data_IF_258241934872
#
_entry.id   IF_258241934872
#
_cell.length_a   1.000
_cell.length_b   1.000
_cell.length_c   1.000
_cell.angle_alpha   90.00
_cell.angle_beta   90.00
_cell.angle_gamma   90.00
#
_symmetry.space_group_name_H-M   'P 1'
#
loop_
_entity.id
_entity.type
_entity.pdbx_description
1 polymer ?
#
# COMPACT_ATOMS: atom_id res chain seq x y z
N UNK A 1 13.91 -3.60 19.99
CA UNK A 1 13.14 -4.59 19.93
C UNK A 1 13.20 -5.50 18.58
N UNK A 2 12.78 -6.70 18.56
CA UNK A 2 12.86 -7.28 17.06
C UNK A 2 12.00 -8.66 17.86
N UNK A 3 10.83 -8.88 18.37
CA UNK A 3 9.86 -9.42 18.48
C UNK A 3 8.11 -8.52 18.71
N UNK A 4 7.75 -9.62 17.98
CA UNK A 4 6.45 -8.84 17.80
C UNK A 4 5.56 -9.32 19.51
N UNK A 5 4.73 -8.38 19.93
CA UNK A 5 3.83 -8.94 20.66
C UNK A 5 2.17 -8.84 19.94
N UNK A 6 1.47 -9.49 20.54
CA UNK A 6 -0.30 -9.80 19.68
C UNK A 6 -0.53 -10.54 18.63
N UNK A 7 -1.32 -10.60 17.91
CA UNK A 7 -2.17 -10.85 17.03
C UNK A 7 -1.69 -9.95 15.79
N UNK A 8 -0.70 -10.90 14.78
CA UNK A 8 -0.93 -9.70 13.24
C UNK A 8 -2.49 -9.62 12.71
N UNK A 9 -2.35 -8.40 12.43
CA UNK A 9 -4.01 -7.93 11.74
C UNK A 9 -3.66 -8.00 9.76
N UNK A 10 -4.08 -8.74 9.12
CA UNK A 10 -4.42 -8.07 8.03
C UNK A 10 -4.53 -6.88 7.67
N UNK A 11 -4.43 -6.13 6.69
CA UNK A 11 -4.60 -4.79 6.44
C UNK A 11 -5.35 -4.47 5.03
N UNK A 12 -4.32 -5.15 3.82
CA UNK A 12 -4.67 -5.46 2.56
C UNK A 12 -4.19 -6.85 1.64
N UNK A 13 -5.11 -6.71 0.95
CA UNK A 13 -4.91 -8.10 -0.01
C UNK A 13 -5.01 -7.67 -1.75
N UNK A 14 -3.92 -8.18 -2.46
CA UNK A 14 -4.17 -7.57 -3.73
C UNK A 14 -5.75 -8.19 -4.40
N UNK A 15 -6.65 -7.12 -4.21
CA UNK A 15 -7.65 -7.31 -5.23
C UNK A 15 -7.94 -6.69 -6.26
N UNK A 16 -7.91 -5.28 -6.26
CA UNK A 16 -8.02 -4.35 -7.73
C UNK A 16 -7.09 -4.84 -8.78
N UNK A 17 -7.14 -4.70 -10.03
CA UNK A 17 -6.37 -5.31 -11.28
C UNK A 17 -5.22 -4.85 -11.71
N UNK A 18 -5.81 -3.73 -11.00
CA UNK A 18 -3.93 -3.15 -10.89
C UNK A 18 -2.84 -4.07 -9.98
N UNK A 19 -3.62 -4.15 -8.86
CA UNK A 19 -2.72 -4.91 -8.39
C UNK A 19 -2.22 -6.57 -8.55
N UNK A 20 -2.76 -6.70 -9.69
CA UNK A 20 -2.52 -8.47 -10.05
C UNK A 20 -1.97 -8.69 -11.39
N UNK A 21 -1.21 -7.80 -11.77
CA UNK A 21 -0.87 -7.71 -13.39
C UNK A 21 0.65 -8.49 -13.42
N UNK A 22 0.92 -10.06 -13.57
CA UNK A 22 1.94 -10.68 -13.23
C UNK A 22 1.52 -11.23 -12.46
N UNK A 23 1.87 -10.77 -11.06
CA UNK A 23 1.20 -11.29 -9.91
C UNK A 23 0.16 -10.51 -8.87
N UNK A 24 -0.32 -10.99 -8.06
CA UNK A 24 -1.37 -10.63 -7.05
C UNK A 24 -0.29 -10.00 -5.90
N UNK A 25 0.20 -8.94 -5.97
CA UNK A 25 1.01 -8.57 -5.20
C UNK A 25 0.66 -7.31 -4.42
N UNK A 26 1.14 -7.38 -2.89
CA UNK A 26 0.79 -6.19 -1.84
C UNK A 26 2.31 -6.23 -1.22
N UNK A 27 3.29 -5.19 -1.49
CA UNK A 27 4.43 -5.29 -0.52
C UNK A 27 5.26 -4.29 -0.60
N UNK A 28 6.19 -4.20 0.04
CA UNK A 28 7.19 -3.05 0.63
C UNK A 28 6.04 -1.42 0.81
N UNK A 29 5.69 -1.96 2.25
CA UNK A 29 4.55 -1.42 3.08
C UNK A 29 5.47 -0.05 3.70
N UNK A 30 5.27 1.12 3.51
CA UNK A 30 6.15 2.73 3.60
C UNK A 30 5.19 3.48 4.22
N UNK A 31 5.24 4.23 5.57
CA UNK A 31 4.59 4.97 6.80
C UNK A 31 4.75 6.37 6.75
N UNK A 32 3.94 7.05 6.38
CA UNK A 32 3.77 8.57 6.66
C UNK A 32 2.76 8.94 7.75
N UNK A 33 3.29 9.94 8.48
CA UNK A 33 1.77 10.68 9.72
C UNK A 33 2.26 11.73 9.04
N UNK A 34 0.70 12.37 9.05
CA UNK A 34 0.43 13.83 8.74
C UNK A 34 -1.25 14.34 8.65
N UNK A 35 -1.18 15.79 9.09
CA UNK A 35 -2.53 15.87 9.24
C UNK A 35 -3.57 14.93 9.84
N UNK A 36 -3.49 14.47 10.96
CA UNK A 36 -3.97 13.94 11.87
C UNK A 36 -4.39 12.09 11.34
N UNK A 37 -3.48 11.85 10.41
CA UNK A 37 -3.69 10.01 10.16
C UNK A 37 -2.36 9.63 9.66
N UNK A 38 -2.54 8.36 9.38
CA UNK A 38 -1.54 7.83 8.98
C UNK A 38 -1.69 7.23 8.06
N UNK A 39 -0.91 6.85 6.88
CA UNK A 39 -0.54 6.61 5.61
C UNK A 39 0.29 5.34 5.46
N UNK A 40 -0.24 4.72 5.00
CA UNK A 40 0.68 3.25 4.53
C UNK A 40 0.86 3.23 2.81
N UNK A 41 1.73 3.88 2.25
CA UNK A 41 1.97 3.07 0.82
C UNK A 41 2.22 1.82 0.86
N UNK A 42 1.79 0.96 -0.60
CA UNK A 42 2.85 -0.47 -0.55
C UNK A 42 2.57 -0.56 -2.15
N UNK A 43 3.24 -1.34 -2.66
CA UNK A 43 3.38 -1.95 -4.00
C UNK A 43 2.74 -2.99 -4.91
N UNK A 44 2.05 -2.87 -5.79
CA UNK A 44 1.52 -4.19 -6.13
C UNK A 44 1.45 -4.56 -7.50
N UNK A 45 1.30 -5.46 -7.98
CA UNK A 45 1.63 -6.13 -9.33
C UNK A 45 3.20 -6.95 -9.19
N UNK A 46 3.67 -7.32 -10.59
CA UNK A 46 5.01 -7.90 -10.85
C UNK A 46 6.26 -6.30 -10.57
N UNK A 47 7.19 -6.94 -10.37
CA UNK A 47 8.09 -5.62 -10.31
C UNK A 47 8.55 -5.14 -12.09
N UNK A 48 7.94 -5.30 -12.81
CA UNK A 48 8.14 -4.31 -13.86
C UNK A 48 7.32 -3.37 -14.33
N UNK A 49 7.30 -2.69 -15.39
CA UNK A 49 6.65 -1.81 -16.05
C UNK A 49 5.15 -1.79 -15.16
N UNK A 50 4.43 -2.83 -14.76
CA UNK A 50 3.14 -2.24 -14.02
C UNK A 50 3.09 -1.94 -12.59
N UNK A 51 4.40 -2.29 -11.99
CA UNK A 51 4.72 -2.46 -10.76
C UNK A 51 3.97 -0.40 -10.04
N UNK A 52 3.22 -0.61 -9.35
CA UNK A 52 2.60 0.66 -8.59
C UNK A 52 1.95 0.48 -7.68
N UNK A 53 2.17 1.77 -6.83
CA UNK A 53 1.90 2.08 -4.93
C UNK A 53 0.16 2.64 -5.11
N UNK A 54 -0.30 1.74 -3.88
CA UNK A 54 -1.42 1.75 -3.49
C UNK A 54 -1.11 2.33 -2.40
N UNK A 55 -2.74 3.06 -1.35
CA UNK A 55 -2.73 3.76 -0.38
C UNK A 55 -3.77 3.08 0.63
N UNK A 56 -3.03 2.69 1.58
CA UNK A 56 -4.22 2.59 3.11
C UNK A 56 -4.05 4.00 3.91
N UNK A 57 -4.79 4.26 4.46
CA UNK A 57 -5.38 5.23 5.64
C UNK A 57 -6.12 5.02 6.74
N UNK A 58 -5.55 5.06 7.65
CA UNK A 58 -6.48 5.48 8.66
C UNK A 58 -6.19 6.86 9.91
N UNK A 59 -7.64 6.96 10.71
CA UNK A 59 -7.22 8.27 11.67
C UNK A 59 -6.14 8.18 12.81
N UNK A 60 -5.09 8.66 13.22
CA UNK A 60 -3.99 8.61 14.03
C UNK A 60 -4.32 8.42 15.25
N UNK A 61 -5.62 8.61 15.77
CA UNK A 61 -6.27 8.53 17.06
C UNK A 61 -7.23 7.24 17.05
N UNK A 62 -7.48 6.76 16.03
CA UNK A 62 -7.77 5.13 16.21
C UNK A 62 -7.24 3.96 16.71
N UNK A 63 -8.23 3.15 16.14
CA UNK A 63 -7.89 1.51 17.23
C UNK A 63 -6.69 0.81 15.34
N UNK A 64 -5.39 1.04 15.47
CA UNK A 64 -5.04 0.89 14.05
C UNK A 64 -4.57 -0.90 14.07
N UNK A 65 -5.18 -1.48 15.16
CA UNK A 65 -5.33 -2.80 15.42
C UNK A 65 -6.44 -3.68 14.90
N UNK A 66 -7.58 -2.61 14.33
CA UNK A 66 -9.08 -3.06 13.94
C UNK A 66 -8.94 -2.93 12.67
N UNK A 67 -9.09 -3.97 11.91
CA UNK A 67 -8.85 -3.82 10.17
C UNK A 67 -9.83 -2.62 10.11
N UNK A 68 -11.21 -2.51 10.90
CA UNK A 68 -12.17 -1.15 10.26
C UNK A 68 -11.91 -0.06 10.41
N UNK A 69 -10.58 0.38 10.97
CA UNK A 69 -10.13 1.29 10.97
C UNK A 69 -9.37 2.23 9.47
N UNK A 70 -9.20 1.36 8.74
CA UNK A 70 -8.24 1.03 7.35
C UNK A 70 -9.09 1.42 6.44
N UNK A 71 -8.83 2.26 5.30
CA UNK A 71 -9.56 2.68 4.28
C UNK A 71 -8.79 2.05 2.96
N UNK A 72 -8.84 1.69 1.81
CA UNK A 72 -7.73 1.32 1.26
C UNK A 72 -8.09 2.19 -0.26
N UNK A 73 -7.36 2.66 -1.00
CA UNK A 73 -7.58 3.26 -2.33
C UNK A 73 -7.86 2.39 -3.37
N UNK A 74 -8.93 2.48 -4.47
CA UNK A 74 -9.23 1.95 -5.34
C UNK A 74 -7.97 1.98 -6.55
N UNK A 75 -8.05 3.12 -6.90
CA UNK A 75 -7.16 3.52 -7.42
C UNK A 75 -5.51 3.86 -6.98
N UNK A 76 -4.35 2.98 -7.91
CA UNK A 76 -2.87 3.50 -7.83
C UNK A 76 -2.73 5.17 -7.25
N UNK A 77 -1.85 5.74 -6.45
CA UNK A 77 -1.49 6.63 -6.34
C UNK A 77 -0.42 7.44 -6.33
N UNK A 78 0.77 6.31 -7.50
CA UNK A 78 1.69 6.40 -8.44
C UNK A 78 1.83 5.21 -8.72
N UNK A 79 2.62 5.65 -10.11
CA UNK A 79 2.55 4.82 -11.47
C UNK A 79 3.14 4.52 -12.62
N UNK A 80 3.38 4.12 -13.17
CA UNK A 80 4.46 4.17 -14.46
C UNK A 80 3.79 5.55 -15.31
N UNK A 81 4.75 6.63 -15.80
CA UNK A 81 4.02 7.22 -16.54
C UNK A 81 5.32 7.23 -18.19
N UNK A 82 4.21 7.06 -18.79
CA UNK A 82 5.64 7.00 -20.08
C UNK A 82 5.82 8.54 -20.91
N UNK A 83 5.07 9.83 -20.39
CA UNK A 83 5.30 11.24 -20.59
C UNK A 83 6.90 11.20 -20.51
N UNK A 84 7.21 10.42 -19.05
CA UNK A 84 8.20 10.78 -18.66
C UNK A 84 9.27 10.02 -18.62
N UNK A 85 8.81 8.70 -19.41
CA UNK A 85 9.81 7.54 -19.59
C UNK A 85 10.16 7.03 -17.93
N UNK A 86 9.04 6.71 -16.91
CA UNK A 86 9.51 6.44 -16.16
C UNK A 86 8.60 5.30 -15.68
N UNK A 87 9.09 3.91 -15.15
CA UNK A 87 8.39 2.65 -15.10
C UNK A 87 8.60 1.96 -14.32
N UNK A 88 7.59 1.34 -13.52
CA UNK A 88 7.72 0.68 -11.94
C UNK A 88 7.68 1.04 -10.72
N UNK A 89 7.52 2.58 -10.58
CA UNK A 89 7.71 3.68 -9.29
C UNK A 89 7.12 2.27 -8.32
N UNK A 90 7.54 1.71 -7.21
CA UNK A 90 7.66 1.20 -6.20
C UNK A 90 8.66 1.57 -5.15
N UNK A 91 8.09 0.19 -4.40
CA UNK A 91 9.29 0.16 -2.90
C UNK A 91 9.68 1.20 -2.44
N UNK A 92 8.64 2.56 -2.06
CA UNK A 92 9.20 3.64 -1.61
C UNK A 92 9.92 3.67 0.01
#
# INVERSE_FOLDING_TARGET
>A
PWTLTGKQLLLSVPEFEWEKIGFMVNEGPAVITRNGKIFITYSGSATDENYAMGLLWADEDSDLLNGFSWHKKAEPVFKSSEKNSQYGPGHN
#
